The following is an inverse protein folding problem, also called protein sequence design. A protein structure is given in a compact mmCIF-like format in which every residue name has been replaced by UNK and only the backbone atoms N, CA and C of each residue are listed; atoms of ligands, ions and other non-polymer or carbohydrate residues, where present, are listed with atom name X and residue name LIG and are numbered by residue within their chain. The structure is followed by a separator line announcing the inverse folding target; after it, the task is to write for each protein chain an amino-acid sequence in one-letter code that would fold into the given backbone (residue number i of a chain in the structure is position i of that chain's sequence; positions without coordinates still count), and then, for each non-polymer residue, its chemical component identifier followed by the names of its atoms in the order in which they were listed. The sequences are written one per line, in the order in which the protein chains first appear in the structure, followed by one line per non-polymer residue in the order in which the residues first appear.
data_IF_847807227534
#
_entry.id   IF_847807227534
#
_cell.length_a   1.000
_cell.length_b   1.000
_cell.length_c   1.000
_cell.angle_alpha   90.00
_cell.angle_beta   90.00
_cell.angle_gamma   90.00
#
_symmetry.space_group_name_H-M   'P 1'
#
loop_
_entity.id
_entity.type
_entity.pdbx_description
1 polymer ?
#
# COMPACT_ATOMS: atom_id res chain seq x y z
N UNK A 1 0.89 1.45 5.11
CA UNK A 1 0.39 2.35 5.94
C UNK A 1 1.76 2.26 6.87
N UNK A 2 2.68 2.16 6.80
CA UNK A 2 4.12 1.99 7.77
C UNK A 2 4.03 3.57 8.28
N UNK A 3 3.85 3.78 9.25
CA UNK A 3 3.96 5.54 9.68
C UNK A 3 2.96 6.29 9.62
N UNK A 4 1.48 5.54 9.13
CA UNK A 4 0.31 6.51 9.21
C UNK A 4 -0.58 6.34 10.41
N UNK A 5 -1.29 7.54 10.98
CA UNK A 5 -1.55 7.41 12.15
C UNK A 5 -3.30 7.57 12.02
N UNK A 6 -3.60 7.52 13.03
CA UNK A 6 -5.52 7.59 12.92
C UNK A 6 -5.31 7.79 14.73
N UNK A 7 -5.94 9.16 14.79
CA UNK A 7 -6.54 9.24 16.19
C UNK A 7 -5.02 9.51 16.77
N UNK A 8 -3.72 10.44 16.27
CA UNK A 8 -2.76 10.22 16.97
C UNK A 8 -2.15 9.12 17.08
N UNK A 9 -2.37 7.67 16.70
CA UNK A 9 -1.97 6.25 17.76
C UNK A 9 -1.69 5.75 16.36
N UNK A 10 -0.38 5.14 15.88
CA UNK A 10 0.62 4.37 14.60
C UNK A 10 -0.85 3.23 14.31
N UNK A 11 -1.28 3.52 12.94
CA UNK A 11 -1.43 2.26 12.56
C UNK A 11 -1.21 1.04 12.82
N UNK A 12 -1.59 -0.40 12.81
CA UNK A 12 -0.65 -1.85 13.54
C UNK A 12 -0.40 -1.75 14.90
N UNK A 13 -1.13 -0.67 15.73
CA UNK A 13 -0.79 -0.81 17.10
C UNK A 13 -2.02 -0.75 17.82
N UNK A 14 -3.21 -0.42 17.02
CA UNK A 14 -4.27 -0.70 17.84
C UNK A 14 -5.16 -1.40 18.04
N UNK A 15 -4.74 -2.76 17.33
CA UNK A 15 -5.57 -4.35 17.33
C UNK A 15 -4.42 -4.43 18.59
N UNK A 16 -4.64 -6.19 18.53
CA UNK A 16 -3.66 -7.00 19.55
C UNK A 16 -2.04 -7.33 18.93
N UNK A 17 -2.31 -7.14 17.38
CA UNK A 17 -1.12 -7.84 16.53
C UNK A 17 -1.81 -6.53 15.52
N UNK A 18 0.03 -6.14 14.90
CA UNK A 18 0.07 -5.31 13.76
C UNK A 18 0.96 -5.78 12.81
N UNK A 19 0.57 -6.21 11.21
CA UNK A 19 1.21 -6.84 10.54
C UNK A 19 1.71 -5.65 9.14
N UNK A 20 2.83 -6.09 9.03
CA UNK A 20 3.55 -4.88 7.94
C UNK A 20 4.60 -5.62 6.77
N UNK A 21 3.80 -5.62 5.54
CA UNK A 21 4.77 -6.23 4.32
C UNK A 21 5.57 -4.86 4.19
N UNK A 22 6.85 -5.52 4.20
CA UNK A 22 8.43 -5.22 3.43
C UNK A 22 8.63 -5.48 2.04
N UNK A 23 7.55 -5.99 1.14
CA UNK A 23 7.99 -6.50 -0.31
C UNK A 23 8.63 -5.12 -0.59
N UNK A 24 9.65 -5.09 -1.71
CA UNK A 24 10.23 -3.63 -2.23
C UNK A 24 9.66 -3.01 -2.82
N UNK A 25 7.82 -2.99 -2.78
CA UNK A 25 7.03 -1.97 -3.74
C UNK A 25 6.63 -1.30 -2.46
N UNK A 26 6.98 -1.70 -1.58
CA UNK A 26 6.31 -0.30 0.19
C UNK A 26 7.35 0.52 0.41
N UNK A 27 6.20 1.49 0.91
CA UNK A 27 6.67 2.41 1.34
C UNK A 27 7.79 2.25 2.16
N UNK A 28 8.10 1.39 3.19
CA UNK A 28 8.71 0.96 3.78
C UNK A 28 8.89 -0.80 3.27
N UNK A 29 10.62 -0.70 2.87
CA UNK A 29 10.84 -1.91 1.78
C UNK A 29 12.12 -2.62 2.04
N UNK A 30 12.21 -3.85 1.44
CA UNK A 30 13.95 -4.10 2.16
C UNK A 30 14.67 -4.51 0.72
N UNK A 31 15.04 -5.16 0.53
CA UNK A 31 16.14 -5.95 -0.64
C UNK A 31 15.21 -7.25 -1.10
N UNK A 32 13.99 -7.63 -0.77
CA UNK A 32 13.12 -8.64 -1.46
C UNK A 32 11.74 -8.78 0.00
N UNK A 33 11.48 -10.25 -0.06
CA UNK A 33 9.68 -10.71 0.67
C UNK A 33 10.34 -10.30 2.06
N UNK A 34 9.45 -9.65 2.94
CA UNK A 34 9.89 -9.38 4.25
C UNK A 34 8.53 -9.23 4.65
N UNK A 35 8.39 -9.46 6.12
CA UNK A 35 7.12 -8.52 7.15
C UNK A 35 7.58 -8.42 8.56
N UNK A 36 7.00 -7.92 9.02
CA UNK A 36 7.12 -7.31 10.36
C UNK A 36 5.85 -7.58 11.09
N UNK A 37 5.93 -8.02 12.57
CA UNK A 37 4.43 -8.22 13.18
C UNK A 37 5.08 -7.48 14.83
N UNK A 38 4.22 -6.74 15.19
CA UNK A 38 4.07 -5.94 16.33
C UNK A 38 3.08 -5.92 17.24
N UNK A 39 3.17 -6.31 18.44
CA UNK A 39 2.37 -6.75 19.55
C UNK A 39 2.73 -6.16 20.80
N UNK A 40 1.81 -5.54 21.72
CA UNK A 40 1.77 -5.49 23.13
C UNK A 40 1.48 -6.71 24.10
N UNK A 41 1.15 -7.81 23.41
CA UNK A 41 0.85 -8.95 24.33
C UNK A 41 2.23 -9.70 24.26
N UNK A 42 2.75 -9.79 25.72
CA UNK A 42 3.72 -10.48 25.38
C UNK A 42 3.65 -12.38 25.46
N UNK A 43 2.85 -12.88 25.61
CA UNK A 43 2.06 -13.99 25.56
C UNK A 43 2.07 -14.87 23.71
N UNK A 44 1.51 -13.26 23.60
CA UNK A 44 1.22 -13.67 21.28
C UNK A 44 3.19 -13.43 21.33
N UNK A 45 4.01 -12.49 21.32
CA UNK A 45 4.78 -12.37 21.10
C UNK A 45 6.04 -13.10 20.83
N UNK A 46 5.82 -14.19 22.45
CA UNK A 46 6.95 -15.34 22.61
C UNK A 46 6.23 -16.57 21.67
N UNK A 47 5.10 -16.81 21.73
CA UNK A 47 4.36 -17.68 20.63
C UNK A 47 4.90 -17.89 19.40
N UNK A 48 4.84 -16.02 18.83
CA UNK A 48 5.34 -15.89 17.54
C UNK A 48 6.35 -16.19 16.87
N UNK A 49 7.19 -16.24 18.12
CA UNK A 49 8.91 -16.17 18.10
C UNK A 49 9.16 -18.00 17.70
N UNK A 50 8.64 -18.65 18.69
CA UNK A 50 8.44 -20.09 18.34
C UNK A 50 8.19 -20.17 16.79
N UNK A 51 6.65 -19.98 16.34
CA UNK A 51 6.27 -20.32 15.08
C UNK A 51 7.07 -19.90 13.76
N UNK A 52 7.68 -18.79 13.96
CA UNK A 52 8.27 -18.27 12.92
C UNK A 52 9.94 -19.14 12.69
N UNK A 53 10.25 -19.85 13.89
CA UNK A 53 11.23 -20.95 13.74
C UNK A 53 11.26 -22.52 13.98
N UNK A 54 10.21 -22.90 12.99
CA UNK A 54 9.89 -24.19 13.34
C UNK A 54 8.83 -24.82 14.63
N UNK A 55 8.78 -24.01 15.60
CA UNK A 55 8.30 -23.89 16.84
C UNK A 55 8.95 -24.36 17.44
N UNK A 56 10.53 -24.07 17.65
CA UNK A 56 12.01 -24.89 18.68
C UNK A 56 11.99 -23.58 19.83
N UNK A 57 11.73 -24.41 20.73
CA UNK A 57 12.08 -24.03 21.60
C UNK A 57 14.05 -23.58 21.86
N UNK A 58 14.57 -24.50 21.42
CA UNK A 58 15.89 -24.98 21.56
C UNK A 58 16.20 -25.50 20.26
N UNK A 59 17.84 -25.52 19.95
CA UNK A 59 17.93 -26.25 18.85
C UNK A 59 17.51 -27.38 18.23
N UNK A 60 17.10 -28.61 19.03
CA UNK A 60 16.59 -29.91 19.12
C UNK A 60 15.19 -30.12 19.22
N UNK A 61 14.67 -29.22 20.15
CA UNK A 61 13.62 -28.97 20.43
C UNK A 61 12.26 -28.37 20.34
N UNK A 62 11.30 -28.95 19.49
CA UNK A 62 9.93 -28.06 19.00
C UNK A 62 9.28 -28.40 19.92
N UNK A 63 8.31 -27.12 20.20
CA UNK A 63 7.02 -27.70 21.79
C UNK A 63 5.48 -27.27 20.72
N UNK A 64 5.90 -27.01 19.51
CA UNK A 64 4.36 -26.39 18.99
C UNK A 64 5.14 -26.38 17.00
N UNK A 65 3.98 -26.74 16.57
CA UNK A 65 3.94 -26.60 15.12
C UNK A 65 4.30 -25.46 14.33
N UNK A 66 5.40 -24.86 13.62
CA UNK A 66 6.21 -23.94 13.49
C UNK A 66 6.53 -23.87 11.86
N UNK A 67 6.52 -22.70 11.41
CA UNK A 67 7.50 -22.83 10.20
C UNK A 67 8.91 -22.21 9.76
N UNK A 68 9.28 -22.15 8.99
CA UNK A 68 10.57 -21.25 8.75
C UNK A 68 10.02 -19.97 7.69
N UNK A 69 9.87 -18.76 8.98
CA UNK A 69 9.29 -17.34 8.88
C UNK A 69 10.26 -16.71 9.30
N UNK A 70 11.66 -16.91 8.59
CA UNK A 70 12.49 -15.77 9.28
C UNK A 70 12.92 -14.33 8.41
N UNK A 71 13.22 -13.63 9.01
CA UNK A 71 13.92 -12.47 8.17
C UNK A 71 15.68 -12.70 8.22
N UNK A 72 16.27 -12.64 6.95
CA UNK A 72 17.61 -12.74 6.79
C UNK A 72 18.33 -11.57 7.46
N UNK A 73 19.41 -11.83 8.61
CA UNK A 73 20.19 -10.98 8.76
C UNK A 73 20.57 -9.30 7.97
N UNK A 74 20.91 -9.46 6.44
CA UNK A 74 21.32 -8.96 5.57
C UNK A 74 20.09 -8.01 5.51
N UNK A 75 18.87 -8.49 4.92
CA UNK A 75 17.82 -7.87 5.16
C UNK A 75 17.40 -6.61 5.98
N UNK A 76 17.72 -7.35 7.36
CA UNK A 76 16.99 -6.72 8.80
C UNK A 76 18.32 -5.25 8.94
N UNK A 77 19.13 -5.77 8.38
CA UNK A 77 20.23 -4.51 8.60
C UNK A 77 19.96 -3.83 7.40
N UNK A 78 19.81 -3.82 6.09
CA UNK A 78 19.08 -2.69 5.12
C UNK A 78 17.90 -2.18 5.78
N UNK A 79 16.76 -3.12 6.56
CA UNK A 79 15.64 -2.72 6.78
C UNK A 79 15.56 -0.89 7.84
N UNK A 80 17.07 -1.75 8.51
CA UNK A 80 17.17 -0.78 9.70
C UNK A 80 18.21 0.43 9.12
N UNK A 81 18.90 0.51 8.24
CA UNK A 81 19.17 2.00 7.39
C UNK A 81 17.81 2.71 6.68
N UNK A 82 16.90 1.96 5.64
CA UNK A 82 15.90 2.42 5.90
C UNK A 82 14.77 3.63 6.30
N UNK A 83 14.72 2.53 7.55
CA UNK A 83 13.82 3.00 8.44
C UNK A 83 14.03 4.91 9.26
N UNK A 84 15.26 4.99 8.88
CA UNK A 84 15.50 6.43 9.20
C UNK A 84 15.02 7.41 8.27
N UNK A 85 14.63 7.13 7.09
CA UNK A 85 14.65 7.90 6.28
C UNK A 85 12.93 8.19 6.03
N UNK A 86 12.28 6.97 6.59
CA UNK A 86 10.85 6.45 6.67
C UNK A 86 9.77 8.38 6.64
N UNK A 87 9.93 8.62 7.19
CA UNK A 87 9.48 10.27 8.04
C UNK A 87 9.60 11.20 6.98
N UNK A 88 10.54 11.33 6.61
CA UNK A 88 10.66 12.17 5.36
C UNK A 88 10.38 11.96 3.80
N UNK A 89 10.24 10.37 3.52
CA UNK A 89 9.36 9.59 2.72
C UNK A 89 8.10 10.08 2.59
N UNK A 90 7.65 9.47 3.89
CA UNK A 90 5.95 9.83 3.75
C UNK A 90 5.52 11.34 3.53
N UNK A 91 5.96 12.25 4.01
CA UNK A 91 6.42 13.88 4.20
C UNK A 91 6.04 13.83 3.05
N UNK A 92 6.95 13.72 1.83
CA UNK A 92 7.09 13.86 0.42
C UNK A 92 5.78 13.26 -0.23
N UNK A 93 5.25 12.22 -0.30
CA UNK A 93 4.06 11.20 -0.38
C UNK A 93 2.94 11.96 -0.88
N UNK A 94 2.58 12.57 0.73
CA UNK A 94 1.60 13.54 1.44
C UNK A 94 1.58 14.76 0.97
N UNK A 95 2.56 15.92 0.48
CA UNK A 95 3.06 16.71 -0.36
C UNK A 95 2.35 16.14 -1.57
N UNK A 96 2.85 15.08 -2.22
CA UNK A 96 2.52 14.92 -3.85
C UNK A 96 1.08 14.58 -4.05
N UNK A 97 0.68 14.15 -2.83
CA UNK A 97 -0.74 13.37 -2.97
C UNK A 97 -1.48 14.67 -2.70
N UNK A 98 -1.23 15.74 -2.13
CA UNK A 98 -1.85 17.07 -1.69
C UNK A 98 -2.07 17.71 -3.10
N UNK A 99 -0.83 17.68 -3.54
CA UNK A 99 -0.35 18.42 -4.77
C UNK A 99 -1.16 17.87 -5.97
N UNK A 100 -1.63 16.27 -6.00
CA UNK A 100 -2.66 15.71 -7.10
C UNK A 100 -3.99 16.25 -6.75
N UNK A 101 -4.40 15.93 -5.41
CA UNK A 101 -5.54 16.23 -4.89
C UNK A 101 -6.41 17.93 -5.56
N UNK A 102 -5.70 18.71 -5.57
CA UNK A 102 -5.38 20.09 -5.34
C UNK A 102 -5.99 20.54 -6.73
N UNK A 103 -5.31 19.85 -7.72
CA UNK A 103 -5.40 19.94 -8.97
C UNK A 103 -6.43 19.07 -10.03
N UNK A 104 -6.78 18.10 -9.41
CA UNK A 104 -7.21 17.18 -10.03
C UNK A 104 -8.28 16.89 -9.60
N UNK A 105 -9.33 17.01 -8.54
CA UNK A 105 -10.19 16.96 -7.75
C UNK A 105 -11.50 17.24 -8.22
N UNK A 106 -11.52 18.71 -8.94
CA UNK A 106 -12.81 19.08 -9.92
C UNK A 106 -13.18 18.63 -11.01
N UNK A 107 -12.07 17.80 -11.77
CA UNK A 107 -11.89 16.94 -12.62
C UNK A 107 -12.50 15.16 -13.02
N UNK A 108 -12.15 14.96 -11.44
CA UNK A 108 -12.01 13.28 -11.22
C UNK A 108 -12.31 13.27 -9.69
N UNK A 109 -12.53 11.77 -9.26
CA UNK A 109 -12.96 11.53 -7.94
C UNK A 109 -11.15 11.36 -6.92
N UNK A 110 -10.64 12.27 -6.15
CA UNK A 110 -9.36 12.15 -5.62
C UNK A 110 -9.80 11.10 -4.58
N UNK A 111 -8.51 10.30 -3.60
CA UNK A 111 -8.95 10.29 -2.20
C UNK A 111 -9.51 11.25 -1.09
N UNK A 112 -10.07 10.83 -0.44
CA UNK A 112 -10.56 11.90 0.74
C UNK A 112 -10.29 11.54 2.10
N UNK A 113 -9.95 12.07 2.60
CA UNK A 113 -9.34 12.17 4.30
C UNK A 113 -9.30 12.85 5.41
N UNK A 114 -10.07 13.24 5.63
CA UNK A 114 -9.96 14.39 7.36
C UNK A 114 -8.67 14.07 7.92
N UNK A 115 -8.22 15.61 8.03
CA UNK A 115 -6.81 15.49 8.27
C UNK A 115 -6.62 15.71 9.47
N UNK A 116 -7.56 15.81 10.38
CA UNK A 116 -8.23 15.71 11.79
C UNK A 116 -7.50 14.70 12.65
N UNK A 117 -7.91 13.22 11.82
CA UNK A 117 -8.11 12.20 12.79
C UNK A 117 -7.17 11.32 11.85
N UNK A 118 -7.06 11.73 10.98
CA UNK A 118 -5.77 10.77 9.97
C UNK A 118 -4.50 10.82 9.23
N UNK A 119 -3.03 10.65 9.09
CA UNK A 119 -1.90 10.99 9.17
C UNK A 119 -1.99 10.06 7.40
N UNK A 120 -2.34 10.05 6.54
CA UNK A 120 -2.05 8.90 5.49
C UNK A 120 -0.81 9.38 4.76
N UNK A 121 0.37 8.19 4.56
CA UNK A 121 1.18 8.04 3.79
C UNK A 121 1.04 7.51 2.45
N UNK A 122 0.36 7.56 2.08
CA UNK A 122 -0.19 7.51 0.35
C UNK A 122 0.55 6.43 -0.32
N UNK A 123 0.83 5.28 0.14
CA UNK A 123 1.43 3.66 -0.71
C UNK A 123 1.19 4.49 -1.90
N UNK A 124 -0.07 4.42 -2.49
CA UNK A 124 -0.70 4.80 -3.65
C UNK A 124 -1.57 6.07 -3.38
N UNK A 125 -1.48 6.93 -4.64
CA UNK A 125 -2.46 7.94 -5.33
C UNK A 125 -3.43 7.03 -6.27
N UNK A 126 -4.82 6.64 -5.71
CA UNK A 126 -5.87 6.08 -6.13
C UNK A 126 -6.59 7.40 -6.41
N UNK A 127 -7.07 7.74 -8.06
CA UNK A 127 -8.46 7.97 -8.70
C UNK A 127 -9.41 7.25 -9.39
N UNK A 128 -10.48 7.51 -9.86
CA UNK A 128 -11.25 6.96 -9.89
C UNK A 128 -12.04 7.71 -10.99
N UNK A 129 -12.29 7.34 -12.22
CA UNK A 129 -13.03 7.70 -13.87
C UNK A 129 -13.37 6.59 -14.11
N UNK A 130 -14.80 6.92 -15.19
CA UNK A 130 -15.54 6.12 -15.86
C UNK A 130 -14.23 5.93 -17.10
N UNK A 131 -13.58 6.76 -17.52
CA UNK A 131 -12.54 6.96 -18.72
C UNK A 131 -11.31 6.40 -18.30
N UNK A 132 -11.41 5.02 -17.45
CA UNK A 132 -10.63 4.77 -16.91
C UNK A 132 -9.37 4.15 -17.81
N UNK A 133 -9.85 3.15 -18.88
CA UNK A 133 -9.18 2.61 -19.95
C UNK A 133 -8.20 3.39 -20.59
N UNK A 134 -9.39 4.47 -21.20
CA UNK A 134 -9.04 5.75 -22.08
C UNK A 134 -7.74 6.82 -21.82
N UNK A 135 -7.98 7.30 -20.32
CA UNK A 135 -7.13 7.67 -19.55
C UNK A 135 -5.59 6.98 -19.52
N UNK A 136 -5.76 5.72 -19.02
CA UNK A 136 -4.67 4.88 -18.79
C UNK A 136 -3.28 5.23 -20.13
N UNK A 137 -4.45 4.45 -21.56
CA UNK A 137 -3.91 4.19 -22.88
C UNK A 137 -3.45 5.70 -23.15
N UNK A 138 -4.56 6.89 -22.53
CA UNK A 138 -3.73 7.88 -22.75
C UNK A 138 -2.11 8.08 -22.18
N UNK A 139 -2.34 7.93 -20.94
CA UNK A 139 -0.91 8.56 -19.77
C UNK A 139 0.20 7.67 -20.60
N UNK A 140 0.32 6.43 -20.83
CA UNK A 140 1.31 5.64 -21.70
C UNK A 140 1.81 6.36 -22.73
N UNK A 141 1.12 7.28 -23.49
CA UNK A 141 1.41 7.62 -24.99
C UNK A 141 2.70 8.85 -24.36
N UNK A 142 2.27 9.00 -23.40
CA UNK A 142 3.16 10.37 -22.30
C UNK A 142 4.57 9.87 -21.75
N UNK A 143 4.45 8.17 -21.68
CA UNK A 143 5.24 7.70 -20.93
C UNK A 143 5.24 7.84 -19.32
N UNK A 144 4.11 7.87 -18.88
CA UNK A 144 3.41 7.93 -17.63
C UNK A 144 2.80 6.19 -16.97
N UNK A 145 3.49 5.92 -16.57
CA UNK A 145 3.30 4.56 -16.07
C UNK A 145 2.21 4.53 -15.05
N UNK A 146 0.93 3.54 -15.17
CA UNK A 146 -0.02 3.89 -14.46
C UNK A 146 -0.60 2.32 -13.92
N UNK A 147 -1.15 1.77 -12.48
CA UNK A 147 -1.43 0.90 -12.53
C UNK A 147 -3.02 0.55 -11.98
N UNK A 148 -3.73 -0.32 -12.42
CA UNK A 148 -4.81 -0.76 -10.89
C UNK A 148 -4.53 -1.91 -10.22
N UNK A 149 -5.53 -1.08 -8.95
CA UNK A 149 -4.85 -2.21 -7.77
C UNK A 149 -6.54 -2.30 -7.23
N UNK A 150 -7.32 -3.27 -7.64
CA UNK A 150 -6.90 -4.81 -8.78
C UNK A 150 -7.85 -4.80 -9.65
N UNK A 151 -7.66 -4.93 -10.92
CA UNK A 151 -8.78 -4.97 -11.99
C UNK A 151 -9.73 -6.09 -11.67
N UNK A 152 -9.30 -6.97 -10.47
CA UNK A 152 -10.25 -8.23 -10.57
C UNK A 152 -10.61 -8.42 -9.17
N UNK A 153 -11.76 -8.21 -9.00
CA UNK A 153 -12.09 -8.34 -6.94
C UNK A 153 -11.37 -9.56 -6.34
N UNK A 154 -11.75 -9.56 -4.76
CA UNK A 154 -11.41 -11.08 -4.62
C UNK A 154 -12.34 -11.55 -4.73
N UNK A 155 -13.87 -11.34 -4.50
CA UNK A 155 -14.83 -12.34 -4.77
C UNK A 155 -15.09 -12.74 -6.34
N UNK A 156 -14.16 -12.04 -7.23
CA UNK A 156 -13.95 -12.35 -8.36
C UNK A 156 -13.30 -13.42 -8.95
N UNK A 157 -11.98 -13.48 -8.06
CA UNK A 157 -11.12 -14.62 -8.16
C UNK A 157 -11.55 -16.16 -8.34
N UNK A 158 -10.66 -17.00 -9.24
CA UNK A 158 -11.34 -18.28 -9.45
C UNK A 158 -11.36 -19.33 -8.22
N UNK A 159 -10.25 -18.99 -7.12
CA UNK A 159 -9.91 -19.70 -6.01
C UNK A 159 -11.25 -19.41 -4.88
N UNK A 160 -11.97 -17.77 -5.17
CA UNK A 160 -12.59 -17.30 -4.15
C UNK A 160 -13.97 -18.20 -4.10
N UNK A 161 -14.16 -17.79 -5.28
CA UNK A 161 -15.71 -18.74 -6.26
C UNK A 161 -15.67 -20.43 -5.91
N UNK A 162 -14.53 -20.51 -6.35
CA UNK A 162 -14.41 -22.31 -6.11
C UNK A 162 -15.11 -22.66 -4.28
N UNK A 163 -14.39 -21.80 -3.41
CA UNK A 163 -14.52 -22.17 -1.80
C UNK A 163 -15.89 -21.51 -1.10
N UNK A 164 -16.14 -20.40 -2.10
CA UNK A 164 -17.35 -19.69 -1.50
C UNK A 164 -18.60 -19.45 -2.38
N UNK A 165 -18.64 -19.84 -3.10
CA UNK A 165 -19.74 -19.38 -4.59
C UNK A 165 -19.39 -18.38 -4.87
N UNK A 166 -20.06 -17.87 -5.87
CA UNK A 166 -20.24 -16.89 -6.40
C UNK A 166 -21.21 -15.51 -5.71
N UNK A 167 -20.72 -14.69 -5.13
CA UNK A 167 -21.19 -13.66 -4.54
C UNK A 167 -21.40 -12.25 -5.73
N UNK A 168 -22.29 -11.31 -5.28
CA UNK A 168 -22.03 -9.76 -5.79
C UNK A 168 -21.94 -8.76 -5.15
N UNK A 169 -20.68 -7.88 -5.35
CA UNK A 169 -20.38 -6.76 -4.63
C UNK A 169 -20.62 -5.52 -5.19
N UNK A 170 -21.39 -5.13 -5.84
CA UNK A 170 -21.83 -3.46 -6.89
C UNK A 170 -21.16 -2.88 -6.43
N UNK A 171 -20.49 -2.27 -5.82
CA UNK A 171 -20.05 -1.17 -5.26
C UNK A 171 -18.19 -1.96 -6.00
N UNK A 172 -17.69 -2.62 -5.35
CA UNK A 172 -16.68 -3.25 -5.36
C UNK A 172 -15.97 -3.26 -6.70
N UNK A 173 -17.38 -3.83 -7.47
CA UNK A 173 -17.42 -4.68 -9.39
C UNK A 173 -17.55 -3.13 -9.80
N UNK A 174 -17.37 -2.40 -9.49
CA UNK A 174 -17.69 -0.28 -10.52
C UNK A 174 -16.82 -0.05 -9.79
N UNK A 175 -16.18 0.09 -8.79
CA UNK A 175 -14.87 0.83 -8.43
C UNK A 175 -13.88 -0.54 -9.09
N UNK A 176 -13.51 -1.24 -9.46
CA UNK A 176 -12.58 -2.11 -9.81
C UNK A 176 -12.61 -1.79 -11.43
N UNK A 177 -13.52 -1.39 -11.95
CA UNK A 177 -13.74 -0.56 -13.54
C UNK A 177 -13.21 1.07 -13.44
N UNK A 178 -13.31 1.53 -12.32
CA UNK A 178 -13.16 2.66 -12.21
C UNK A 178 -11.76 3.48 -12.10
N UNK A 179 -10.87 2.43 -11.29
CA UNK A 179 -9.84 2.96 -9.78
C UNK A 179 -8.95 2.57 -11.18
N UNK A 180 -7.38 3.89 -10.92
CA UNK A 180 -6.44 4.05 -11.55
C UNK A 180 -5.74 4.56 -10.77
N UNK A 181 -4.27 4.18 -10.61
CA UNK A 181 -3.10 4.59 -9.56
C UNK A 181 -2.51 5.57 -10.17
N UNK A 182 -2.18 6.31 -9.87
CA UNK A 182 -1.15 7.50 -10.61
C UNK A 182 0.40 7.01 -9.98
N UNK A 183 1.31 7.46 -10.79
CA UNK A 183 2.73 7.70 -10.08
C UNK A 183 3.00 8.36 -8.86
N UNK A 184 3.51 7.81 -7.57
CA UNK A 184 3.52 7.90 -6.60
C UNK A 184 4.69 7.62 -5.92
N UNK A 185 6.13 7.81 -5.72
CA UNK A 185 6.81 7.52 -4.61
C UNK A 185 7.41 8.86 -4.53
N UNK A 186 8.59 9.04 -3.40
CA UNK A 186 9.51 9.65 -2.63
C UNK A 186 10.21 10.66 -3.17
N UNK A 187 10.77 10.39 -4.69
CA UNK A 187 12.02 10.47 -5.16
C UNK A 187 11.18 10.94 -6.37
N UNK A 188 10.42 11.74 -6.62
CA UNK A 188 9.26 12.45 -7.88
C UNK A 188 9.72 14.06 -7.31
N UNK A 189 10.09 14.55 -8.62
CA UNK A 189 10.48 15.83 -8.86
C UNK A 189 9.14 16.95 -8.82
N UNK A 190 9.08 17.75 -8.45
CA UNK A 190 8.11 18.77 -9.10
C UNK A 190 7.65 18.88 -10.41
N UNK A 191 8.70 18.54 -10.99
CA UNK A 191 8.56 18.76 -12.62
C UNK A 191 7.49 17.84 -13.01
N UNK A 192 8.00 16.42 -12.66
CA UNK A 192 7.24 15.06 -12.80
C UNK A 192 6.18 14.70 -12.53
N UNK A 193 6.00 15.88 -11.39
CA UNK A 193 4.58 15.93 -10.73
C UNK A 193 3.24 16.54 -11.59
N UNK A 194 3.88 17.93 -11.76
CA UNK A 194 3.30 18.84 -12.77
C UNK A 194 3.17 18.19 -14.25
N UNK A 195 3.85 17.47 -14.89
CA UNK A 195 3.65 17.00 -15.60
C UNK A 195 2.75 16.17 -15.81
N UNK A 196 2.39 14.98 -15.27
CA UNK A 196 1.64 13.99 -14.98
C UNK A 196 0.18 14.95 -14.59
N UNK A 197 0.21 15.90 -14.11
CA UNK A 197 -1.09 16.87 -13.56
C UNK A 197 -1.87 17.15 -15.03
N UNK A 198 -0.48 18.24 -15.84
CA UNK A 198 -1.03 19.13 -17.23
C UNK A 198 -1.88 17.19 -18.05
N UNK A 199 -0.91 16.27 -17.94
CA UNK A 199 -1.33 15.58 -19.14
C UNK A 199 -2.65 14.75 -18.73
N UNK A 200 -3.24 14.36 -17.37
CA UNK A 200 -4.77 14.01 -16.54
C UNK A 200 -5.40 15.03 -17.32
N UNK A 201 -5.13 16.52 -16.98
CA UNK A 201 -5.91 17.74 -17.41
C UNK A 201 -5.88 17.87 -18.47
N UNK A 202 -5.44 17.77 -19.61
CA UNK A 202 -5.38 17.74 -21.43
C UNK A 202 -5.84 16.55 -21.69
N UNK A 203 -6.42 15.35 -21.01
CA UNK A 203 -7.20 14.40 -21.39
C UNK A 203 -8.59 14.97 -21.38
N UNK A 204 -9.13 15.70 -20.22
CA UNK A 204 -9.84 15.58 -20.00
C UNK A 204 -10.63 17.24 -20.41
N UNK A 205 -9.96 17.77 -21.12
CA UNK A 205 -10.12 19.18 -21.72
C UNK A 205 -10.90 18.66 -22.74
N UNK A 206 -9.77 17.46 -23.31
CA UNK A 206 -10.10 17.02 -24.71
C UNK A 206 -11.76 16.10 -24.98
N UNK A 207 -12.15 15.89 -23.82
CA UNK A 207 -13.43 14.98 -23.97
C UNK A 207 -14.21 15.59 -23.65
#
# INVERSE_FOLDING_TARGET
AFGTKYKNKFLGTLGEVGIFSLHPRKSFHILGDGGLIVTNNTKLYKKILLMRNHGLKNRNESIIWGTNSRLDNLQAGFGNIMIKNISSWNRRQLFIAKTYTKYLKKILKTPVYDPKISDPTFHQYIIRTKLRNDLQKFLKKYNIETAIHYPIPIHKQKAFIKNYGKISLPMTERFSKEILSLPINPYMTDIEIMYIIKKVQNFFKNK
#
